data_IF_005448557007
#
_entry.id   IF_005448557007
#
_cell.length_a   1.000
_cell.length_b   1.000
_cell.length_c   1.000
_cell.angle_alpha   90.00
_cell.angle_beta   90.00
_cell.angle_gamma   90.00
#
_symmetry.space_group_name_H-M   'P 1'
#
loop_
_entity.id
_entity.type
_entity.pdbx_description
1 polymer ?
#
# COMPACT_ATOMS: atom_id res chain seq x y z
N UNK A 1 -16.08 -4.93 -10.02
CA UNK A 1 -14.68 -4.86 -10.43
C UNK A 1 -14.05 -4.10 -11.30
N UNK A 2 -12.88 -2.93 -11.10
CA UNK A 2 -12.11 -2.56 -12.20
C UNK A 2 -10.77 -3.71 -12.37
N UNK A 3 -11.18 -3.70 -13.52
CA UNK A 3 -9.38 -4.52 -14.36
C UNK A 3 -8.78 -3.49 -14.39
N UNK A 4 -7.07 -3.39 -13.37
CA UNK A 4 -6.12 -2.94 -13.27
C UNK A 4 -5.27 -3.28 -14.70
N UNK A 5 -4.91 -1.99 -15.06
CA UNK A 5 -3.88 -2.39 -15.95
C UNK A 5 -2.64 -2.46 -15.32
N UNK A 6 -1.83 -2.15 -14.10
CA UNK A 6 -1.21 -2.59 -13.47
C UNK A 6 -0.87 -4.19 -13.29
N UNK A 7 0.74 -4.71 -13.96
CA UNK A 7 0.97 -5.64 -14.63
C UNK A 7 2.06 -6.37 -13.01
N UNK A 8 1.76 -7.41 -12.30
CA UNK A 8 2.36 -7.49 -11.19
C UNK A 8 3.19 -8.65 -11.30
N UNK A 9 2.36 -9.66 -12.58
CA UNK A 9 2.58 -11.17 -12.76
C UNK A 9 4.35 -11.45 -13.40
N UNK A 10 4.74 -10.53 -14.17
CA UNK A 10 5.92 -10.58 -14.71
C UNK A 10 7.45 -10.13 -13.83
N UNK A 11 6.84 -9.90 -12.27
CA UNK A 11 8.19 -9.53 -11.57
C UNK A 11 8.52 -10.09 -9.99
N UNK A 12 7.88 -11.71 -10.20
CA UNK A 12 7.89 -12.34 -8.94
C UNK A 12 8.99 -12.70 -8.51
N UNK A 13 10.43 -13.21 -9.31
CA UNK A 13 11.01 -14.04 -9.38
C UNK A 13 12.08 -12.93 -8.17
N UNK A 14 11.65 -11.47 -7.81
CA UNK A 14 12.17 -10.53 -7.60
C UNK A 14 11.34 -9.98 -6.10
N UNK A 15 11.50 -9.57 -4.98
CA UNK A 15 10.96 -9.05 -4.23
C UNK A 15 10.16 -7.66 -4.39
N UNK A 16 9.14 -7.72 -3.88
CA UNK A 16 8.16 -6.15 -4.55
C UNK A 16 7.78 -5.81 -3.74
N UNK A 17 8.14 -4.22 -3.34
CA UNK A 17 7.19 -3.27 -2.78
C UNK A 17 5.94 -2.68 -3.29
N UNK A 18 5.04 -2.68 -2.70
CA UNK A 18 3.79 -2.19 -3.27
C UNK A 18 2.93 -1.05 -2.57
N UNK A 19 3.81 -0.15 -3.21
CA UNK A 19 3.49 1.21 -2.69
C UNK A 19 2.08 1.90 -3.09
N UNK A 20 1.31 2.81 -2.51
CA UNK A 20 0.12 3.55 -2.79
C UNK A 20 -0.67 4.13 -2.34
N UNK A 21 -1.31 5.17 -2.32
CA UNK A 21 -2.00 5.90 -1.31
C UNK A 21 -3.06 4.86 -1.01
N UNK A 22 -3.74 4.85 -0.04
CA UNK A 22 -5.14 4.21 1.36
C UNK A 22 -6.07 4.49 0.20
N UNK A 23 -6.88 3.36 0.48
CA UNK A 23 -8.07 2.94 -0.33
C UNK A 23 -7.54 3.18 -2.28
N UNK A 24 -6.32 2.87 -2.45
CA UNK A 24 -6.31 2.92 -4.08
C UNK A 24 -6.56 1.11 -4.57
N UNK A 25 -6.69 0.42 -3.74
CA UNK A 25 -6.93 -0.98 -3.88
C UNK A 25 -6.09 -1.84 -3.95
N UNK A 26 -4.94 -1.60 -2.86
CA UNK A 26 -3.96 -2.58 -3.01
C UNK A 26 -3.99 -4.14 -2.82
N UNK A 27 -4.75 -4.18 -1.87
CA UNK A 27 -5.17 -5.68 -0.62
C UNK A 27 -5.87 -6.14 -1.81
N UNK A 28 -7.17 -5.66 -2.20
CA UNK A 28 -7.88 -6.17 -2.92
C UNK A 28 -6.82 -6.30 -4.72
N UNK A 29 -6.34 -5.54 -5.44
CA UNK A 29 -5.43 -5.91 -6.08
C UNK A 29 -4.47 -7.68 -6.54
N UNK A 30 -3.94 -7.41 -4.45
CA UNK A 30 -2.92 -8.55 -4.11
C UNK A 30 -3.83 -10.37 -3.82
N UNK A 31 -4.84 -9.72 -3.34
CA UNK A 31 -5.81 -10.89 -3.18
C UNK A 31 -6.54 -11.76 -4.41
N UNK A 32 -6.90 -10.37 -5.29
CA UNK A 32 -7.63 -11.36 -6.26
C UNK A 32 -6.43 -11.89 -7.66
N UNK A 33 -5.57 -11.26 -7.30
CA UNK A 33 -4.06 -11.80 -8.95
C UNK A 33 -3.76 -13.12 -7.88
N UNK A 34 -3.46 -13.00 -6.86
CA UNK A 34 -2.66 -14.28 -6.18
C UNK A 34 -3.25 -14.49 -5.23
N UNK A 35 -4.40 -15.60 -5.57
CA UNK A 35 -5.31 -16.28 -4.42
C UNK A 35 -4.78 -17.54 -3.63
N UNK A 36 -3.76 -17.70 -3.89
CA UNK A 36 -2.97 -19.05 -3.65
C UNK A 36 -1.56 -18.73 -2.54
N UNK A 37 -1.54 -17.33 -2.71
CA UNK A 37 -0.45 -16.54 -2.36
C UNK A 37 -1.17 -16.67 -0.46
N UNK A 38 0.67 -16.77 0.69
CA UNK A 38 0.21 -17.01 1.88
C UNK A 38 0.08 -15.40 2.16
N UNK A 39 -0.82 -14.62 2.70
CA UNK A 39 -0.99 -13.78 3.15
C UNK A 39 -1.13 -13.49 4.25
N UNK A 40 -0.15 -12.23 5.25
CA UNK A 40 -0.15 -11.60 6.56
C UNK A 40 -0.97 -10.37 6.43
N UNK A 41 -2.31 -9.98 6.62
CA UNK A 41 -2.33 -8.75 6.56
C UNK A 41 -2.37 -8.17 8.38
N UNK A 42 -1.20 -7.42 8.28
CA UNK A 42 -0.82 -6.49 9.51
C UNK A 42 -1.75 -5.72 10.41
N UNK A 43 -2.96 -5.16 9.33
CA UNK A 43 -3.94 -4.46 10.23
C UNK A 43 -4.92 -5.58 11.07
N UNK A 44 -4.40 -6.63 10.87
CA UNK A 44 -5.18 -7.68 12.07
C UNK A 44 -4.54 -7.28 13.14
N UNK A 45 -5.53 -6.70 14.46
CA UNK A 45 -4.48 -6.47 15.65
C UNK A 45 -3.94 -7.88 15.92
N UNK A 46 -4.51 -8.84 16.19
CA UNK A 46 -3.70 -10.07 16.57
C UNK A 46 -2.82 -10.64 16.12
N UNK A 47 -2.23 -10.50 14.73
CA UNK A 47 -1.19 -10.84 13.30
C UNK A 47 -0.46 -9.90 14.14
N UNK A 48 -0.49 -8.85 14.15
CA UNK A 48 0.37 -7.79 14.50
C UNK A 48 0.77 -7.15 15.30
N UNK A 49 0.24 -7.57 16.27
CA UNK A 49 1.12 -7.97 18.00
C UNK A 49 1.63 -8.88 18.13
N UNK A 50 1.30 -9.85 17.35
CA UNK A 50 2.03 -11.69 17.72
C UNK A 50 3.35 -11.57 16.70
N UNK A 51 3.71 -10.27 15.73
CA UNK A 51 5.06 -9.95 15.24
C UNK A 51 5.73 -9.25 15.56
N UNK A 52 5.11 -8.10 16.30
CA UNK A 52 6.11 -7.28 17.16
C UNK A 52 6.26 -7.63 18.17
N UNK A 53 6.09 -9.34 18.87
CA UNK A 53 6.22 -9.38 19.93
C UNK A 53 7.48 -10.39 19.67
N UNK A 54 7.23 -10.97 19.17
CA UNK A 54 8.19 -12.60 18.23
C UNK A 54 8.20 -11.88 16.82
N UNK A 55 9.23 -11.46 16.07
CA UNK A 55 9.63 -10.93 14.69
C UNK A 55 9.89 -12.39 14.39
N UNK A 56 10.52 -13.10 15.06
CA UNK A 56 11.34 -14.44 14.80
C UNK A 56 10.15 -15.98 14.32
N UNK A 57 8.87 -15.33 14.88
CA UNK A 57 8.18 -16.31 14.59
C UNK A 57 7.48 -16.06 13.09
N UNK A 58 7.56 -14.72 12.89
CA UNK A 58 7.32 -14.79 10.88
C UNK A 58 8.13 -15.65 10.33
N UNK A 59 9.47 -16.03 10.29
CA UNK A 59 10.60 -16.77 10.32
C UNK A 59 10.29 -17.98 10.39
N UNK A 60 10.38 -18.59 11.57
CA UNK A 60 9.53 -20.04 11.67
C UNK A 60 8.23 -20.54 10.86
N UNK A 61 7.52 -20.00 10.87
CA UNK A 61 6.05 -19.92 10.22
C UNK A 61 6.19 -20.17 8.84
N UNK A 62 7.94 -19.84 7.87
CA UNK A 62 7.86 -19.71 6.68
C UNK A 62 8.89 -20.62 6.27
N UNK A 63 9.70 -21.29 7.04
CA UNK A 63 11.05 -21.57 7.00
C UNK A 63 10.79 -23.08 6.14
N UNK A 64 9.93 -24.07 6.73
CA UNK A 64 9.50 -25.20 5.81
C UNK A 64 8.91 -24.97 4.41
N UNK A 65 8.65 -23.99 4.14
CA UNK A 65 7.87 -23.62 2.63
C UNK A 65 8.72 -24.03 1.57
N UNK A 66 8.51 -24.22 0.67
CA UNK A 66 8.79 -25.07 -0.55
C UNK A 66 9.57 -23.45 -1.49
N UNK A 67 10.97 -23.57 -1.66
CA UNK A 67 11.50 -22.67 -2.62
C UNK A 67 10.08 -22.09 -3.69
N UNK A 68 10.45 -20.69 -4.12
CA UNK A 68 9.28 -20.02 -4.82
C UNK A 68 7.70 -20.16 -4.46
N UNK A 69 7.59 -20.09 -3.54
CA UNK A 69 6.34 -20.29 -2.54
C UNK A 69 6.36 -18.48 -2.26
N UNK A 70 4.92 -18.08 -3.01
CA UNK A 70 4.88 -16.52 -2.90
C UNK A 70 4.47 -16.34 -1.13
N UNK A 71 4.57 -15.38 -1.17
CA UNK A 71 4.39 -14.21 0.39
C UNK A 71 3.84 -13.41 0.35
N UNK A 72 2.46 -12.83 0.73
CA UNK A 72 2.31 -11.48 0.92
C UNK A 72 2.34 -10.84 2.13
N UNK A 73 2.91 -9.90 2.78
CA UNK A 73 2.60 -8.95 3.42
C UNK A 73 2.10 -7.28 3.79
N UNK A 74 0.81 -7.26 4.02
CA UNK A 74 -0.12 -6.07 4.00
C UNK A 74 0.29 -5.10 5.13
N UNK A 75 0.65 -3.86 4.49
CA UNK A 75 0.85 -2.97 5.69
C UNK A 75 2.13 -2.94 6.33
N UNK A 76 3.28 -3.78 5.43
CA UNK A 76 4.92 -3.59 6.39
C UNK A 76 5.11 -3.06 7.46
N UNK A 77 5.21 -1.71 6.59
CA UNK A 77 5.39 -0.50 7.72
C UNK A 77 4.61 -0.56 9.34
N UNK A 78 3.73 -1.20 9.42
CA UNK A 78 3.21 -1.81 10.93
C UNK A 78 4.07 -2.24 11.67
N UNK A 79 4.81 -3.31 11.05
CA UNK A 79 5.79 -4.15 11.93
C UNK A 79 6.81 -4.42 10.69
N UNK A 80 7.64 -3.32 11.19
CA UNK A 80 9.28 -3.30 9.55
C UNK A 80 10.26 -4.00 10.23
N UNK A 81 10.28 -4.54 11.66
CA UNK A 81 11.01 -5.62 11.86
C UNK A 81 11.42 -7.05 10.99
N UNK A 82 10.28 -7.07 10.58
CA UNK A 82 9.86 -8.42 9.58
C UNK A 82 10.86 -8.64 8.74
N UNK A 83 11.04 -6.97 8.11
CA UNK A 83 12.12 -7.00 6.98
C UNK A 83 13.67 -7.94 6.81
N UNK A 84 13.90 -8.14 8.05
CA UNK A 84 15.32 -8.85 8.51
C UNK A 84 14.78 -10.35 7.64
N UNK A 85 13.86 -10.67 8.79
CA UNK A 85 13.20 -11.96 8.43
C UNK A 85 12.71 -12.65 6.66
N UNK A 86 12.14 -11.41 6.23
CA UNK A 86 11.80 -11.35 4.76
C UNK A 86 13.33 -11.44 3.80
N UNK A 87 14.71 -10.52 4.23
CA UNK A 87 15.41 -10.67 3.68
C UNK A 87 16.30 -12.38 3.23
N UNK A 88 15.68 -12.58 5.06
CA UNK A 88 16.89 -14.18 5.24
C UNK A 88 16.28 -15.09 4.49
N UNK A 89 14.86 -15.07 4.72
CA UNK A 89 14.03 -16.39 3.70
C UNK A 89 13.94 -16.41 1.97
N UNK A 90 14.15 -14.79 1.76
CA UNK A 90 14.91 -15.03 0.02
C UNK A 90 16.39 -15.38 -0.20
N UNK A 91 16.43 -14.85 0.77
CA UNK A 91 18.37 -15.57 0.80
C UNK A 91 18.20 -16.90 0.71
N UNK A 92 17.67 -17.59 1.66
CA UNK A 92 18.30 -18.96 2.32
C UNK A 92 16.72 -20.02 1.56
N UNK A 93 16.20 -19.88 1.30
CA UNK A 93 14.93 -20.37 1.42
C UNK A 93 14.37 -20.04 -0.33
N UNK A 94 14.64 -19.60 -1.02
CA UNK A 94 14.48 -18.71 -1.99
C UNK A 94 12.54 -18.37 -2.57
N UNK A 95 12.08 -18.03 -1.33
CA UNK A 95 11.00 -17.30 -0.94
C UNK A 95 10.45 -16.42 -1.87
N UNK A 96 9.21 -16.03 -2.25
CA UNK A 96 9.03 -14.40 -3.27
C UNK A 96 8.27 -13.81 -1.91
N UNK A 97 8.43 -12.84 -2.21
CA UNK A 97 7.53 -11.67 -1.73
C UNK A 97 7.20 -10.19 -2.13
N UNK A 98 6.32 -9.99 -1.57
CA UNK A 98 5.44 -9.10 -2.20
C UNK A 98 4.83 -7.78 -0.93
N UNK A 99 5.74 -6.78 -0.62
CA UNK A 99 5.44 -6.23 0.84
C UNK A 99 4.37 -4.87 0.74
N UNK A 100 3.08 -4.54 0.96
CA UNK A 100 2.36 -3.31 0.74
C UNK A 100 2.42 -2.70 1.49
N UNK A 101 2.22 -1.33 1.34
CA UNK A 101 2.34 -0.10 1.78
C UNK A 101 1.83 1.31 1.62
N UNK A 102 1.59 1.84 2.55
CA UNK A 102 0.89 3.29 1.82
C UNK A 102 2.32 3.87 1.32
N UNK A 103 3.40 3.91 1.91
CA UNK A 103 4.66 5.30 1.64
C UNK A 103 5.84 4.32 1.73
N UNK A 104 6.86 4.61 0.84
CA UNK A 104 8.18 3.92 0.63
C UNK A 104 9.09 4.54 2.43
N UNK A 105 8.89 6.05 2.24
CA UNK A 105 9.04 6.86 3.32
C UNK A 105 8.62 6.61 4.95
N UNK A 106 7.89 6.11 4.81
CA UNK A 106 7.81 5.38 6.53
C UNK A 106 8.71 3.82 6.87
N UNK A 107 8.98 3.31 5.56
CA UNK A 107 9.78 2.08 6.05
C UNK A 107 10.77 2.33 6.01
N UNK A 108 11.30 3.94 5.30
CA UNK A 108 13.31 4.30 5.56
C UNK A 108 12.89 4.84 6.75
N UNK A 109 12.26 5.51 7.57
CA UNK A 109 12.14 6.46 8.66
C UNK A 109 12.38 5.19 10.07
N UNK A 110 11.90 3.81 10.04
CA UNK A 110 12.33 3.43 10.68
C UNK A 110 13.62 2.40 11.48
N UNK A 111 14.55 2.75 10.06
CA UNK A 111 15.78 2.28 10.13
C UNK A 111 15.68 0.94 9.37
N UNK A 112 15.04 0.39 8.93
CA UNK A 112 14.83 -0.92 8.38
C UNK A 112 15.21 -1.26 6.99
N UNK A 113 16.16 -2.05 6.87
CA UNK A 113 16.92 -2.49 5.58
C UNK A 113 15.83 -2.82 4.42
N UNK A 114 15.78 -1.70 3.65
CA UNK A 114 14.93 -2.28 2.61
C UNK A 114 15.20 -3.02 1.79
N UNK A 115 15.56 -4.29 1.95
CA UNK A 115 16.32 -5.42 1.35
C UNK A 115 17.20 -5.40 0.16
N UNK A 116 18.08 -4.45 0.57
CA UNK A 116 19.38 -4.15 -0.27
C UNK A 116 19.26 -4.63 -1.79
N UNK A 117 18.41 -3.62 -2.80
CA UNK A 117 17.85 -4.38 -4.05
C UNK A 117 17.75 -4.93 -4.22
N UNK A 118 16.79 -6.00 -3.27
CA UNK A 118 16.20 -7.44 -3.67
C UNK A 118 14.79 -7.63 -4.00
N UNK A 119 14.11 -6.48 -3.96
CA UNK A 119 12.80 -5.63 -4.22
C UNK A 119 12.84 -4.54 -4.97
N UNK A 120 11.89 -4.56 -5.60
CA UNK A 120 11.63 -3.38 -6.76
C UNK A 120 10.21 -2.59 -6.27
N UNK A 121 10.75 -1.39 -6.23
CA UNK A 121 9.73 -0.58 -5.76
C UNK A 121 8.65 -0.39 -6.99
N UNK A 122 7.36 -0.93 -6.61
CA UNK A 122 6.35 -0.54 -7.68
C UNK A 122 5.06 0.46 -7.04
N UNK A 123 4.50 1.98 -7.71
CA UNK A 123 3.36 2.42 -7.20
C UNK A 123 2.28 2.08 -7.85
N UNK A 124 1.14 1.90 -7.21
CA UNK A 124 -0.20 1.62 -7.53
C UNK A 124 -1.32 3.02 -7.31
N UNK A 125 -1.39 3.61 -8.53
CA UNK A 125 -2.03 4.83 -8.27
C UNK A 125 -3.52 4.53 -8.50
N UNK A 126 -4.04 5.63 -8.24
CA UNK A 126 -6.01 5.73 -8.21
C UNK A 126 -6.18 4.90 -9.41
N UNK A 127 -7.58 4.93 -10.08
CA UNK A 127 -8.17 4.31 -11.00
C UNK A 127 -7.74 5.60 -12.23
N UNK A 128 -7.13 4.63 -13.72
CA UNK A 128 -7.18 5.55 -14.74
C UNK A 128 -7.83 5.73 -15.89
N UNK A 129 -8.56 6.28 -16.41
CA UNK A 129 -9.43 6.01 -17.68
C UNK A 129 -9.52 5.11 -18.46
N UNK A 130 -8.42 4.05 -18.56
CA UNK A 130 -8.46 2.65 -19.34
C UNK A 130 -8.90 1.70 -18.26
N UNK A 131 -9.09 2.13 -17.00
CA UNK A 131 -9.68 1.10 -16.15
C UNK A 131 -10.92 0.83 -16.05
N UNK A 132 -11.72 2.31 -16.07
CA UNK A 132 -13.21 2.31 -16.48
C UNK A 132 -13.76 2.32 -17.47
N UNK A 133 -14.58 1.51 -17.11
CA UNK A 133 -15.83 0.91 -18.53
C UNK A 133 -16.72 2.18 -18.41
N UNK A 134 -16.94 3.08 -19.43
CA UNK A 134 -17.79 4.24 -19.92
C UNK A 134 -17.07 5.35 -18.87
N UNK A 135 -16.26 5.92 -18.58
CA UNK A 135 -15.54 6.77 -18.09
C UNK A 135 -16.11 8.18 -18.19
N UNK A 136 -16.76 8.60 -17.37
CA UNK A 136 -16.79 10.30 -17.31
C UNK A 136 -16.22 11.30 -16.53
N UNK A 137 -15.79 12.21 -17.28
CA UNK A 137 -14.41 13.33 -16.66
C UNK A 137 -15.16 14.01 -15.39
N UNK A 138 -16.65 14.80 -15.58
CA UNK A 138 -17.14 15.17 -14.79
C UNK A 138 -17.30 14.56 -13.54
N UNK A 139 -17.47 12.99 -13.27
CA UNK A 139 -17.67 12.15 -12.31
C UNK A 139 -16.33 12.55 -11.36
N UNK A 140 -15.11 12.15 -12.56
CA UNK A 140 -13.44 12.19 -12.40
C UNK A 140 -13.49 13.12 -11.53
N UNK A 141 -13.92 14.54 -11.85
CA UNK A 141 -13.30 15.67 -11.33
C UNK A 141 -14.24 15.88 -10.20
N UNK A 142 -15.84 15.44 -10.04
CA UNK A 142 -16.03 15.61 -8.44
C UNK A 142 -15.98 14.68 -7.53
N UNK A 143 -15.46 13.30 -8.29
CA UNK A 143 -15.34 12.36 -7.05
C UNK A 143 -14.12 11.71 -7.22
N UNK A 144 -12.87 12.60 -6.93
CA UNK A 144 -12.08 11.94 -7.83
C UNK A 144 -11.83 10.46 -8.42
N UNK A 145 -10.29 9.42 -8.50
CA UNK A 145 -10.01 8.77 -8.98
C UNK A 145 -9.70 7.43 -8.33
N UNK A 146 -10.43 7.33 -6.64
CA UNK A 146 -9.86 6.52 -5.93
C UNK A 146 -11.13 5.58 -6.37
N UNK A 147 -11.26 4.13 -6.15
CA UNK A 147 -11.94 3.35 -6.49
C UNK A 147 -13.50 3.55 -5.53
N UNK A 148 -13.31 3.59 -4.51
CA UNK A 148 -14.33 3.41 -3.78
C UNK A 148 -15.15 4.95 -4.05
N UNK A 149 -14.57 6.05 -4.34
CA UNK A 149 -15.25 7.44 -4.64
C UNK A 149 -15.82 7.26 -5.77
N UNK A 150 -15.06 7.00 -7.27
CA UNK A 150 -15.48 6.98 -7.88
C UNK A 150 -16.73 5.98 -8.30
N UNK A 151 -16.82 5.07 -7.55
CA UNK A 151 -18.25 3.86 -7.64
C UNK A 151 -19.16 4.66 -7.15
N UNK A 152 -19.45 5.92 -6.69
CA UNK A 152 -20.76 6.16 -6.29
C UNK A 152 -20.71 7.42 -7.25
N UNK A 153 -22.77 7.90 -6.88
CA UNK A 153 -22.78 8.79 -7.53
C UNK A 153 -22.16 10.52 -7.64
N UNK A 154 -22.57 10.48 -5.63
CA UNK A 154 -21.57 11.63 -5.14
C UNK A 154 -21.20 10.72 -3.91
N UNK A 155 -19.99 11.06 -3.87
CA UNK A 155 -18.71 11.01 -3.03
C UNK A 155 -17.93 12.03 -2.13
N UNK A 156 -18.84 12.79 -1.73
CA UNK A 156 -18.94 14.08 -1.01
C UNK A 156 -18.44 14.05 0.46
N UNK A 157 -19.35 13.53 1.39
CA UNK A 157 -19.07 12.81 2.41
C UNK A 157 -17.73 12.04 2.64
N UNK A 158 -17.32 11.17 1.44
CA UNK A 158 -16.00 10.02 1.91
C UNK A 158 -15.16 11.00 1.30
N UNK A 159 -15.34 12.19 0.56
CA UNK A 159 -13.65 12.93 0.28
C UNK A 159 -13.67 14.29 1.39
N UNK A 160 -14.89 13.90 2.01
CA UNK A 160 -14.38 15.00 3.40
C UNK A 160 -13.89 14.19 4.31
N UNK A 161 -14.53 13.06 4.66
CA UNK A 161 -13.79 11.79 5.75
C UNK A 161 -12.56 11.45 5.40
N UNK A 162 -11.82 11.59 3.78
CA UNK A 162 -10.32 10.57 3.64
C UNK A 162 -9.03 12.23 4.02
N UNK A 163 -9.83 13.01 3.17
CA UNK A 163 -9.31 14.42 3.97
C UNK A 163 -8.70 14.94 5.60
N UNK A 164 -9.85 14.87 6.11
CA UNK A 164 -9.92 14.80 7.40
C UNK A 164 -9.36 13.99 8.38
N UNK A 165 -9.84 12.52 8.06
CA UNK A 165 -8.56 11.30 8.69
C UNK A 165 -7.73 10.86 8.03
N UNK A 166 -7.29 10.52 6.70
CA UNK A 166 -6.30 9.97 6.35
C UNK A 166 -5.42 10.94 5.33
N UNK A 167 -5.68 12.17 4.80
CA UNK A 167 -5.02 13.33 3.85
C UNK A 167 -3.44 14.35 5.32
N UNK A 168 -4.44 13.72 6.48
CA UNK A 168 -3.91 14.98 7.64
C UNK A 168 -2.85 13.92 8.26
N UNK A 169 -3.24 12.83 8.97
CA UNK A 169 -2.04 11.61 9.46
C UNK A 169 -1.07 11.58 8.17
N UNK A 170 -1.29 11.27 6.89
CA UNK A 170 -0.30 11.10 5.92
C UNK A 170 0.30 12.05 5.66
N UNK A 171 0.40 13.51 5.71
CA UNK A 171 0.74 14.49 5.81
C UNK A 171 1.65 14.47 6.98
N UNK A 172 0.85 14.04 8.33
CA UNK A 172 1.95 14.32 9.61
C UNK A 172 2.86 13.26 9.63
N UNK A 173 2.38 12.11 8.65
CA UNK A 173 3.56 10.81 9.10
C UNK A 173 4.68 10.86 7.86
N UNK A 174 4.92 12.00 7.03
CA UNK A 174 5.30 11.70 5.82
C UNK A 174 6.45 12.89 6.12
N UNK A 175 5.97 13.54 7.57
CA UNK A 175 6.97 15.19 8.10
C UNK A 175 7.36 15.55 6.43
N UNK A 176 6.29 16.03 5.60
CA UNK A 176 6.74 16.57 4.32
C UNK A 176 6.27 17.98 4.88
N UNK A 177 5.37 18.37 5.64
CA UNK A 177 4.61 19.28 5.87
C UNK A 177 4.86 19.52 7.74
N UNK A 178 5.44 20.33 7.75
CA UNK A 178 5.66 20.56 9.75
C UNK A 178 4.34 21.33 10.59
N UNK A 179 3.71 22.30 9.41
CA UNK A 179 2.76 22.69 9.87
C UNK A 179 1.42 22.62 8.83
N UNK A 180 0.83 21.75 9.71
CA UNK A 180 -0.47 21.05 8.95
C UNK A 180 -1.77 22.27 8.97
N UNK A 181 -1.68 23.38 9.64
CA UNK A 181 -2.95 24.51 9.51
C UNK A 181 -2.40 25.40 8.12
N UNK A 182 -1.08 25.67 7.87
CA UNK A 182 -0.52 26.50 6.87
C UNK A 182 -0.83 25.86 5.27
N UNK A 183 -0.71 24.18 5.39
CA UNK A 183 -1.23 23.62 4.33
C UNK A 183 -2.35 23.32 3.92
N UNK A 184 -3.24 23.05 5.08
CA UNK A 184 -4.80 23.33 5.08
C UNK A 184 -5.14 24.54 4.52
N UNK A 185 -4.81 25.71 4.71
CA UNK A 185 -4.74 26.72 4.48
C UNK A 185 -4.20 27.19 2.58
N UNK A 186 -3.14 26.49 2.35
CA UNK A 186 -2.18 26.26 1.13
C UNK A 186 -3.71 25.85 0.24
N UNK A 187 -4.17 24.66 0.21
CA UNK A 187 -5.33 23.95 -0.60
C UNK A 187 -6.42 24.43 -0.39
N UNK A 188 -7.03 25.32 0.51
CA UNK A 188 -8.41 25.78 0.53
C UNK A 188 -8.07 27.43 -0.65
N UNK A 189 -6.56 27.83 -1.02
CA UNK A 189 -6.22 29.20 -1.29
C UNK A 189 -6.39 28.22 -3.07
N UNK A 190 -5.75 27.54 -3.11
CA UNK A 190 -5.54 26.74 -4.35
C UNK A 190 -7.52 25.70 -4.80
N UNK A 191 -8.36 26.10 -3.98
CA UNK A 191 -9.57 25.57 -4.40
C UNK A 191 -10.36 26.65 -4.94
N UNK A 192 -10.04 28.23 -4.29
CA UNK A 192 -10.54 29.55 -4.16
C UNK A 192 -9.96 29.67 -5.76
N UNK A 193 -9.32 29.59 -6.35
CA UNK A 193 -8.03 30.00 -6.93
C UNK A 193 -8.23 29.41 -8.71
N UNK A 194 -8.56 28.42 -8.36
CA UNK A 194 -8.88 27.02 -10.07
C UNK A 194 -10.21 27.91 -10.67
N UNK A 195 -9.67 28.45 -11.42
CA UNK A 195 -11.32 29.20 -12.63
C UNK A 195 -12.38 28.32 -12.57
#
# INVERSE_FOLDING_TARGET
MYKRIFDIENQLDEGMFLFGARQVGKSTLLQERFPDAIYYDLLIDAVRKAFKRNPDSFRQALIDKPAGTLVIVDEIQKVPELLDGVHWLMVNRGLHFILSGSSARKLKRSGANTLGGRAIPRTLFPLVWKEVTDFQIDKAVQNGMIPRHYLVDDATDRLEGYVELYLREEIRDEAAVQDVEAFEQFMDCLLYTSP
#
